data_IF_121289421792
#
_entry.id   IF_121289421792
#
_cell.length_a   1.000
_cell.length_b   1.000
_cell.length_c   1.000
_cell.angle_alpha   90.00
_cell.angle_beta   90.00
_cell.angle_gamma   90.00
#
_symmetry.space_group_name_H-M   'P 1'
#
loop_
_entity.id
_entity.type
_entity.pdbx_description
1 polymer ?
#
# COMPACT_ATOMS: atom_id res chain seq x y z
N UNK A 1 -19.37 19.19 4.36
CA UNK A 1 -19.18 17.72 5.60
C UNK A 1 -18.66 16.91 4.44
N UNK A 2 -18.08 16.26 4.29
CA UNK A 2 -17.63 14.79 3.77
C UNK A 2 -18.85 13.73 4.01
N UNK A 3 -19.58 13.28 3.22
CA UNK A 3 -20.24 11.72 3.46
C UNK A 3 -19.31 10.70 4.32
N UNK A 4 -20.24 10.02 5.62
CA UNK A 4 -19.27 9.55 5.73
C UNK A 4 -19.21 8.33 4.62
N UNK A 5 -18.02 7.42 4.27
CA UNK A 5 -17.85 6.30 3.84
C UNK A 5 -18.85 5.21 3.95
N UNK A 6 -19.86 4.70 3.16
CA UNK A 6 -20.63 3.90 3.43
C UNK A 6 -20.09 2.33 3.73
N UNK A 7 -19.06 2.07 4.14
CA UNK A 7 -17.62 0.85 3.79
C UNK A 7 -17.34 1.36 5.04
N UNK A 8 -17.94 0.46 6.21
CA UNK A 8 -16.83 0.96 7.35
C UNK A 8 -17.13 -0.99 8.13
N UNK A 9 -16.70 -1.82 7.26
CA UNK A 9 -16.95 -3.15 7.59
C UNK A 9 -15.21 -3.83 7.35
N UNK A 10 -15.40 -4.85 8.91
CA UNK A 10 -14.06 -5.30 8.77
C UNK A 10 -14.74 -6.90 9.09
N UNK A 11 -13.99 -7.47 8.45
CA UNK A 11 -13.86 -9.20 8.09
C UNK A 11 -13.77 -9.69 9.60
N UNK A 12 -14.70 -10.66 9.91
CA UNK A 12 -14.52 -11.05 11.64
C UNK A 12 -15.02 -12.63 11.37
N UNK A 13 -14.04 -13.39 12.32
CA UNK A 13 -13.63 -14.77 12.24
C UNK A 13 -14.43 -15.84 12.50
N UNK A 14 -15.81 -15.03 13.09
CA UNK A 14 -17.12 -15.63 13.59
C UNK A 14 -17.87 -15.66 12.22
N UNK A 15 -18.32 -16.87 11.83
CA UNK A 15 -19.43 -17.32 10.64
C UNK A 15 -20.65 -16.88 10.64
N UNK A 16 -21.63 -16.21 12.03
CA UNK A 16 -22.56 -15.48 11.90
C UNK A 16 -22.32 -13.79 11.86
N UNK A 17 -20.83 -13.67 11.48
CA UNK A 17 -20.63 -12.41 11.20
C UNK A 17 -21.76 -11.80 10.25
N UNK A 18 -21.54 -9.89 9.79
CA UNK A 18 -22.19 -9.37 8.38
C UNK A 18 -21.11 -10.20 7.21
N UNK A 19 -19.63 -10.08 7.82
CA UNK A 19 -18.33 -10.46 6.67
C UNK A 19 -17.62 -11.79 7.44
N UNK A 20 -18.05 -12.53 7.41
CA UNK A 20 -17.09 -13.86 7.81
C UNK A 20 -15.80 -14.22 6.98
N UNK A 21 -15.01 -14.91 7.69
CA UNK A 21 -13.73 -15.05 7.77
C UNK A 21 -14.22 -16.07 5.96
N UNK A 22 -14.28 -16.29 4.68
CA UNK A 22 -14.52 -17.17 4.27
C UNK A 22 -14.07 -17.14 3.03
N UNK A 23 -13.65 -18.25 2.48
CA UNK A 23 -12.27 -18.68 1.70
C UNK A 23 -13.28 -18.31 -0.11
N UNK A 24 -12.38 -18.12 -0.90
CA UNK A 24 -12.54 -17.28 -1.87
C UNK A 24 -14.09 -16.52 -2.28
N UNK A 25 -14.09 -15.55 -0.53
CA UNK A 25 -15.27 -14.90 -0.96
C UNK A 25 -14.74 -13.55 -0.86
N UNK A 26 -13.50 -13.14 -0.50
CA UNK A 26 -12.98 -11.41 -0.32
C UNK A 26 -11.83 -11.64 -1.74
N UNK A 27 -11.99 -10.25 -2.19
CA UNK A 27 -10.54 -10.16 -3.84
C UNK A 27 -9.88 -8.83 -3.10
N UNK A 28 -8.12 -8.74 -3.22
CA UNK A 28 -7.71 -7.88 -3.04
C UNK A 28 -7.39 -7.39 -4.30
N UNK A 29 -7.22 -6.34 -4.31
CA UNK A 29 -7.40 -4.90 -5.23
C UNK A 29 -5.95 -3.85 -4.88
N UNK A 30 -4.54 -4.13 -5.41
CA UNK A 30 -3.66 -3.43 -5.43
C UNK A 30 -2.59 -2.71 -6.42
N UNK A 31 -1.78 -2.07 -6.14
CA UNK A 31 -0.73 -1.62 -7.40
C UNK A 31 0.62 -1.93 -6.65
N UNK A 32 2.20 -2.11 -7.57
CA UNK A 32 2.63 -2.07 -6.44
C UNK A 32 3.85 -1.01 -6.69
N UNK A 33 3.55 0.16 -6.80
CA UNK A 33 3.35 1.35 -7.24
C UNK A 33 3.44 1.86 -5.04
N UNK A 34 1.83 1.33 -4.71
CA UNK A 34 1.21 2.09 -3.39
C UNK A 34 2.16 1.12 -2.17
N UNK A 35 2.98 1.76 -1.43
CA UNK A 35 3.73 1.33 -0.29
C UNK A 35 2.41 0.71 0.91
N UNK A 36 1.58 1.04 0.78
CA UNK A 36 0.38 0.67 1.88
C UNK A 36 -0.47 -0.55 1.00
N UNK A 37 -0.56 -0.21 -0.28
CA UNK A 37 -1.10 -1.83 -0.69
C UNK A 37 0.03 -2.39 -0.69
N UNK A 38 1.41 -2.54 -0.49
CA UNK A 38 2.07 -3.81 -0.69
C UNK A 38 2.25 -4.08 0.79
N UNK A 39 2.04 -3.69 1.99
CA UNK A 39 1.79 -3.95 3.24
C UNK A 39 0.62 -5.10 3.32
N UNK A 40 -0.75 -4.63 2.72
CA UNK A 40 -1.53 -5.67 2.38
C UNK A 40 -1.05 -7.04 1.29
N UNK A 41 -0.39 -6.88 0.59
CA UNK A 41 -0.17 -7.90 -0.24
C UNK A 41 1.40 -8.85 0.73
N UNK A 42 2.06 -8.31 1.39
CA UNK A 42 2.97 -8.70 2.11
C UNK A 42 2.08 -9.89 3.24
N UNK A 43 0.99 -9.09 3.91
CA UNK A 43 0.32 -9.60 5.11
C UNK A 43 -0.58 -10.81 3.74
N UNK A 44 -1.20 -10.66 3.25
CA UNK A 44 -1.82 -11.86 2.71
C UNK A 44 -0.69 -13.29 1.78
N UNK A 45 0.57 -12.83 1.75
CA UNK A 45 1.44 -13.87 1.41
C UNK A 45 1.94 -14.46 2.47
N UNK A 46 2.89 -13.71 3.69
CA UNK A 46 2.91 -14.27 4.97
C UNK A 46 2.54 -15.15 5.74
N UNK A 47 0.90 -15.04 5.39
CA UNK A 47 -0.38 -15.59 6.48
C UNK A 47 -0.54 -16.58 5.23
N UNK A 48 -0.25 -16.99 3.90
CA UNK A 48 -0.25 -18.23 3.43
C UNK A 48 -2.16 -17.99 3.11
N UNK A 49 -2.08 -16.95 2.43
CA UNK A 49 -3.58 -16.50 2.07
C UNK A 49 -3.97 -16.18 0.66
N UNK A 50 -2.94 -17.10 -0.56
CA UNK A 50 -3.13 -17.07 -1.91
C UNK A 50 -4.42 -17.21 -2.23
N UNK A 51 -4.31 -18.94 -1.57
CA UNK A 51 -5.52 -19.82 -2.19
C UNK A 51 -6.61 -19.63 -1.37
N UNK A 52 -7.05 -18.12 -0.79
CA UNK A 52 -8.08 -17.60 0.29
C UNK A 52 -8.65 -16.74 -0.43
N UNK A 53 -7.84 -15.35 -0.56
CA UNK A 53 -8.02 -14.19 -1.29
C UNK A 53 -7.57 -14.11 -2.36
N UNK A 54 -8.26 -13.98 -3.61
CA UNK A 54 -8.06 -13.23 -4.76
C UNK A 54 -7.00 -12.10 -4.99
N UNK A 55 -6.89 -11.59 -5.53
CA UNK A 55 -5.75 -10.55 -6.23
C UNK A 55 -6.00 -10.19 -7.71
N UNK A 56 -6.11 -8.99 -7.86
CA UNK A 56 -5.88 -7.89 -8.81
C UNK A 56 -4.89 -6.90 -8.65
N UNK A 57 -3.98 -6.65 -9.53
CA UNK A 57 -2.84 -5.85 -9.90
C UNK A 57 -3.34 -4.56 -10.44
N UNK A 58 -3.15 -3.80 -10.59
CA UNK A 58 -3.21 -2.08 -11.14
C UNK A 58 -1.79 -1.73 -11.76
N UNK A 59 -2.01 -0.83 -12.79
CA UNK A 59 -0.92 -0.30 -13.67
C UNK A 59 -0.23 0.42 -12.85
N UNK A 60 0.87 0.35 -12.13
CA UNK A 60 1.80 1.92 -11.28
C UNK A 60 1.56 2.80 -12.09
N UNK A 61 1.02 3.26 -13.03
CA UNK A 61 1.08 4.50 -14.04
C UNK A 61 -0.56 4.77 -14.18
N UNK A 62 -0.72 6.22 -13.62
CA UNK A 62 -2.07 6.68 -13.67
C UNK A 62 -2.83 6.98 -15.16
N UNK A 63 -3.78 6.59 -15.02
CA UNK A 63 -4.59 6.95 -16.54
C UNK A 63 -6.04 7.93 -15.99
N UNK A 64 -6.35 8.80 -17.16
CA UNK A 64 -7.53 9.25 -17.38
C UNK A 64 -8.37 8.32 -16.97
N UNK A 65 -9.28 8.07 -16.13
CA UNK A 65 -10.40 7.66 -15.66
C UNK A 65 -11.51 7.62 -16.07
N UNK A 66 -12.49 9.07 -16.57
CA UNK A 66 -12.82 9.33 -17.93
C UNK A 66 -12.75 9.96 -19.09
N UNK A 67 -12.42 9.17 -19.74
CA UNK A 67 -11.70 9.35 -20.98
C UNK A 67 -12.26 10.39 -21.75
N UNK A 68 -14.06 9.69 -21.77
CA UNK A 68 -14.73 10.47 -22.72
C UNK A 68 -15.47 11.71 -22.09
N UNK A 69 -15.36 12.10 -20.74
CA UNK A 69 -15.58 13.10 -20.27
C UNK A 69 -15.00 14.33 -20.08
N UNK A 70 -14.85 15.38 -20.93
CA UNK A 70 -14.04 16.16 -20.87
C UNK A 70 -13.61 17.65 -19.45
N UNK A 71 -14.49 16.97 -18.82
CA UNK A 71 -15.06 17.94 -17.35
C UNK A 71 -14.63 17.49 -16.49
N UNK A 72 -13.93 16.09 -16.50
CA UNK A 72 -13.44 15.41 -15.32
C UNK A 72 -11.98 14.47 -15.67
N UNK A 73 -11.17 15.97 -15.34
CA UNK A 73 -10.18 15.65 -14.84
C UNK A 73 -9.24 14.27 -14.31
N UNK A 74 -10.02 13.42 -13.57
CA UNK A 74 -9.34 12.43 -12.33
C UNK A 74 -9.10 11.56 -13.15
N UNK A 75 -7.43 11.08 -12.61
CA UNK A 75 -6.35 9.96 -12.82
C UNK A 75 -6.11 9.15 -12.06
N UNK A 76 -6.41 7.76 -12.42
CA UNK A 76 -6.57 6.54 -10.94
C UNK A 76 -5.70 5.32 -11.42
N UNK A 77 -5.62 4.28 -10.91
CA UNK A 77 -4.96 2.76 -11.43
C UNK A 77 -6.21 2.74 -12.00
N UNK A 78 -5.07 1.69 -13.04
CA UNK A 78 -6.34 1.10 -14.20
C UNK A 78 -5.59 -0.48 -13.92
N UNK A 79 -6.86 -1.32 -14.05
CA UNK A 79 -6.44 -2.80 -14.78
C UNK A 79 -6.12 -2.96 -16.25
N UNK A 80 -5.65 -3.77 -16.51
CA UNK A 80 -4.73 -4.08 -17.43
C UNK A 80 -4.63 -5.26 -18.23
N UNK A 81 -4.91 -6.33 -18.80
CA UNK A 81 -4.53 -6.93 -19.33
C UNK A 81 -3.13 -7.33 -20.07
N UNK A 82 -2.15 -7.82 -19.72
CA UNK A 82 -0.64 -7.73 -20.55
C UNK A 82 -0.64 -8.70 -21.63
N UNK A 83 -1.70 -9.26 -21.55
CA UNK A 83 -1.62 -10.41 -22.70
C UNK A 83 -2.29 -9.71 -24.72
N UNK A 84 -3.31 -9.35 -23.98
CA UNK A 84 -3.91 -7.98 -24.81
C UNK A 84 -3.29 -6.87 -24.83
N UNK A 85 -2.52 -5.71 -24.07
CA UNK A 85 -1.86 -4.49 -23.66
C UNK A 85 -0.50 -5.09 -23.17
N UNK A 86 0.38 -5.11 -23.87
CA UNK A 86 1.98 -5.70 -22.97
C UNK A 86 2.23 -4.30 -22.68
N UNK A 87 1.48 -3.01 -23.00
CA UNK A 87 2.64 -1.74 -22.93
C UNK A 87 1.35 -0.39 -22.84
N UNK A 88 1.68 0.28 -21.95
CA UNK A 88 0.84 1.35 -21.46
C UNK A 88 1.81 2.91 -21.71
N UNK A 89 1.22 3.81 -21.85
CA UNK A 89 1.44 4.78 -22.09
C UNK A 89 0.95 5.79 -21.01
N UNK A 90 2.09 6.83 -20.29
CA UNK A 90 1.86 7.59 -19.42
C UNK A 90 1.58 8.79 -19.95
N UNK A 91 0.94 9.68 -18.59
CA UNK A 91 1.00 10.92 -19.10
C UNK A 91 2.17 11.62 -19.80
N UNK A 92 3.47 11.48 -19.45
CA UNK A 92 4.56 12.01 -19.74
C UNK A 92 4.93 11.64 -21.15
N UNK A 93 4.10 10.74 -21.97
CA UNK A 93 4.57 10.13 -23.33
C UNK A 93 5.77 8.69 -23.79
N UNK A 94 5.81 8.53 -22.06
CA UNK A 94 6.90 7.38 -22.36
C UNK A 94 5.82 6.19 -22.69
N UNK A 95 6.57 5.29 -22.78
CA UNK A 95 5.78 3.76 -22.86
C UNK A 95 5.92 3.19 -21.48
N UNK A 96 5.55 2.14 -21.16
CA UNK A 96 5.25 1.92 -19.53
C UNK A 96 5.28 0.12 -19.91
N UNK A 97 5.90 -0.70 -19.20
CA UNK A 97 5.51 -2.26 -19.55
C UNK A 97 4.32 -3.01 -18.20
N UNK A 98 3.15 -3.37 -19.01
CA UNK A 98 2.04 -3.97 -18.45
C UNK A 98 2.57 -5.25 -17.45
N UNK A 99 3.58 -6.40 -17.57
CA UNK A 99 3.86 -6.85 -16.93
C UNK A 99 3.72 -6.88 -15.55
N UNK A 100 3.26 -8.19 -14.95
CA UNK A 100 2.72 -8.15 -13.33
C UNK A 100 1.14 -7.40 -12.98
N UNK A 101 0.77 -6.69 -14.11
CA UNK A 101 -0.29 -6.10 -13.49
C UNK A 101 -1.40 -7.44 -14.24
N UNK A 102 -2.84 -7.21 -13.97
CA UNK A 102 -3.78 -7.84 -13.81
C UNK A 102 -5.28 -7.70 -14.53
N UNK A 103 -5.84 -8.01 -15.51
CA UNK A 103 -6.94 -7.27 -15.28
C UNK A 103 -8.37 -8.08 -14.33
N UNK A 104 -9.38 -7.06 -14.27
CA UNK A 104 -9.97 -6.93 -13.08
C UNK A 104 -10.98 -8.75 -12.96
N UNK A 105 -10.49 -9.74 -12.88
CA UNK A 105 -11.77 -10.73 -12.97
C UNK A 105 -12.76 -10.80 -12.45
N UNK A 106 -13.05 -9.99 -11.22
CA UNK A 106 -13.91 -10.36 -10.62
C UNK A 106 -15.17 -8.90 -10.65
N UNK A 107 -15.12 -7.97 -11.16
CA UNK A 107 -16.36 -7.01 -11.42
C UNK A 107 -16.11 -6.59 -12.67
N UNK A 108 -15.01 -6.83 -13.50
CA UNK A 108 -15.04 -6.42 -15.06
C UNK A 108 -14.53 -5.06 -15.40
N UNK A 109 -13.94 -4.47 -13.90
CA UNK A 109 -13.88 -2.88 -14.43
C UNK A 109 -12.56 -2.87 -14.87
N UNK A 110 -12.52 -1.27 -15.43
CA UNK A 110 -11.42 -0.54 -15.79
C UNK A 110 -10.19 0.04 -14.82
N UNK A 111 -11.05 1.06 -14.28
CA UNK A 111 -10.21 1.58 -12.83
C UNK A 111 -10.36 1.20 -11.55
N UNK A 112 -9.65 1.46 -10.68
CA UNK A 112 -10.00 1.14 -9.17
C UNK A 112 -11.70 2.17 -8.70
N UNK A 113 -11.34 3.38 -9.37
CA UNK A 113 -11.94 4.21 -9.22
C UNK A 113 -13.71 3.93 -9.42
N UNK A 114 -13.66 2.73 -10.44
CA UNK A 114 -15.15 2.00 -10.51
C UNK A 114 -15.66 1.34 -9.65
N UNK A 115 -14.74 0.62 -8.83
CA UNK A 115 -15.44 -0.15 -7.56
C UNK A 115 -15.39 0.54 -6.69
N UNK A 116 -15.21 1.82 -6.52
CA UNK A 116 -15.88 2.84 -5.53
C UNK A 116 -17.12 3.36 -5.71
N UNK A 117 -17.25 3.93 -7.49
CA UNK A 117 -18.76 4.16 -7.84
C UNK A 117 -19.36 3.17 -7.95
N UNK A 118 -19.07 2.06 -8.01
CA UNK A 118 -20.38 1.29 -7.60
C UNK A 118 -20.95 0.73 -6.66
N UNK A 119 -20.22 1.39 -5.49
CA UNK A 119 -20.61 1.15 -4.07
C UNK A 119 -21.06 2.43 -3.70
N UNK A 120 -20.76 3.54 -4.10
CA UNK A 120 -21.52 5.15 -3.68
C UNK A 120 -20.58 6.17 -4.49
N UNK A 121 -21.38 6.29 -5.74
CA UNK A 121 -21.19 7.29 -6.62
C UNK A 121 -20.73 8.71 -6.11
N UNK A 122 -20.39 9.00 -4.88
CA UNK A 122 -20.48 10.50 -4.05
C UNK A 122 -18.93 10.65 -3.83
N UNK A 123 -18.28 11.97 -4.74
CA UNK A 123 -16.96 12.11 -4.69
C UNK A 123 -15.96 11.87 -3.50
N UNK A 124 -15.30 11.21 -3.75
CA UNK A 124 -14.02 10.69 -2.92
C UNK A 124 -12.72 10.51 -3.22
N UNK A 125 -12.06 10.11 -2.37
CA UNK A 125 -10.74 10.08 -2.76
C UNK A 125 -10.78 8.15 -3.19
N UNK A 126 -10.01 8.11 -4.25
CA UNK A 126 -10.24 6.19 -4.95
C UNK A 126 -8.55 6.09 -4.10
N UNK A 127 -8.39 4.80 -3.30
CA UNK A 127 -6.99 4.53 -3.27
C UNK A 127 -7.30 3.05 -2.74
N UNK A 128 -5.83 2.58 -2.66
CA UNK A 128 -5.64 1.27 -2.55
C UNK A 128 -4.79 1.13 -1.32
N UNK A 129 -4.80 -0.13 -1.05
CA UNK A 129 -5.15 -1.40 -1.00
C UNK A 129 -6.77 -1.49 -0.92
N UNK A 130 -7.57 -2.05 -1.74
CA UNK A 130 -9.00 -2.27 -1.74
C UNK A 130 -9.29 -3.88 -1.09
N UNK A 131 -9.56 -3.85 -0.07
CA UNK A 131 -10.37 -5.49 0.03
C UNK A 131 -11.86 -5.28 -0.32
N UNK A 132 -12.05 -6.50 -1.34
CA UNK A 132 -13.43 -6.43 -1.60
C UNK A 132 -14.42 -7.76 -1.52
N UNK A 133 -15.50 -7.27 -1.26
CA UNK A 133 -16.60 -8.56 -0.93
C UNK A 133 -17.46 -9.14 -2.09
N UNK A 134 -16.92 -10.51 -2.44
CA UNK A 134 -17.42 -10.80 -4.34
C UNK A 134 -19.17 -11.08 -3.82
N UNK A 135 -19.60 -11.16 -2.65
CA UNK A 135 -20.98 -11.45 -1.98
C UNK A 135 -21.82 -10.45 -2.35
N UNK A 136 -21.18 -9.30 -1.22
CA UNK A 136 -22.40 -7.99 -1.05
C UNK A 136 -21.94 -6.64 -2.19
N UNK A 137 -20.99 -6.84 -3.10
CA UNK A 137 -20.39 -6.49 -3.64
C UNK A 137 -19.73 -4.99 -3.40
N UNK A 138 -19.27 -4.74 -2.18
CA UNK A 138 -19.18 -3.63 -1.30
C UNK A 138 -17.55 -3.48 -1.04
N UNK A 139 -17.10 -2.68 -0.35
CA UNK A 139 -15.39 -2.59 0.08
C UNK A 139 -15.56 -2.69 1.38
N UNK A 140 -14.27 -3.18 1.79
CA UNK A 140 -13.54 -3.60 3.02
C UNK A 140 -12.49 -2.64 3.69
N UNK A 141 -13.11 -2.46 5.10
CA UNK A 141 -11.61 -1.91 5.61
C UNK A 141 -10.74 -3.18 6.11
N UNK A 142 -9.37 -3.10 5.69
CA UNK A 142 -8.51 -3.91 6.30
C UNK A 142 -9.03 -4.38 7.67
N UNK A 143 -8.99 -5.24 7.88
CA UNK A 143 -8.82 -6.02 9.38
C UNK A 143 -7.62 -6.06 9.87
N UNK A 144 -7.42 -6.05 11.28
CA UNK A 144 -6.59 -6.59 12.26
C UNK A 144 -5.40 -7.86 11.65
N UNK A 145 -4.58 -7.64 11.19
CA UNK A 145 -3.52 -8.57 10.72
C UNK A 145 -2.92 -9.52 12.08
N UNK A 146 -2.79 -11.30 11.59
CA UNK A 146 -2.19 -12.15 12.46
C UNK A 146 -0.67 -11.52 12.64
N UNK A 147 -0.48 -10.63 12.05
CA UNK A 147 1.30 -10.01 12.44
C UNK A 147 1.43 -8.86 13.57
N UNK A 148 0.01 -8.95 14.19
CA UNK A 148 -0.12 -8.15 15.39
C UNK A 148 -0.42 -8.82 16.66
N UNK A 149 0.00 -9.70 17.21
CA UNK A 149 -0.09 -10.35 18.75
C UNK A 149 -0.48 -9.62 19.18
N UNK A 150 -1.12 -10.56 20.46
CA UNK A 150 -1.88 -9.46 21.78
C UNK A 150 -0.99 -8.66 22.51
N UNK A 151 0.31 -9.79 22.29
CA UNK A 151 1.32 -9.30 23.34
C UNK A 151 2.03 -8.60 23.43
N UNK A 152 2.35 -8.17 22.18
CA UNK A 152 3.23 -7.25 21.49
C UNK A 152 2.45 -6.17 20.43
N UNK A 153 1.38 -6.00 21.36
CA UNK A 153 0.85 -5.31 20.47
C UNK A 153 1.02 -3.50 20.88
N UNK A 154 1.07 -3.17 22.69
CA UNK A 154 1.55 -1.94 22.58
C UNK A 154 2.88 -2.04 22.45
N UNK A 155 3.69 -2.53 22.29
CA UNK A 155 5.32 -2.52 21.53
C UNK A 155 5.39 -1.96 20.19
N UNK A 156 4.69 -2.91 19.40
CA UNK A 156 4.21 -2.37 17.43
C UNK A 156 4.26 -1.22 17.42
N UNK A 157 2.95 -0.40 18.27
CA UNK A 157 2.25 0.61 18.31
C UNK A 157 3.04 1.59 18.95
N UNK A 158 3.66 1.69 19.85
CA UNK A 158 4.89 2.13 19.91
C UNK A 158 6.19 2.34 18.99
N UNK A 159 6.44 1.27 18.37
CA UNK A 159 7.39 1.37 17.05
C UNK A 159 6.88 1.97 16.21
N UNK A 160 5.71 1.74 15.89
CA UNK A 160 5.13 2.43 14.54
C UNK A 160 4.25 3.47 14.88
N UNK A 161 4.07 4.48 16.03
CA UNK A 161 4.18 6.20 15.96
C UNK A 161 5.14 6.43 16.52
N UNK A 162 6.50 5.76 16.77
CA UNK A 162 7.85 6.25 17.53
C UNK A 162 8.67 5.90 15.53
N UNK A 163 9.76 5.48 15.95
CA UNK A 163 10.57 4.88 14.48
C UNK A 163 9.56 4.56 13.21
N UNK A 164 8.96 4.28 13.09
CA UNK A 164 8.03 4.24 12.00
C UNK A 164 7.49 4.93 11.35
N UNK A 165 6.87 6.07 12.21
CA UNK A 165 6.64 7.62 11.90
C UNK A 165 7.68 8.30 11.52
N UNK A 166 8.84 8.72 12.04
CA UNK A 166 10.22 9.26 11.58
C UNK A 166 10.54 8.90 11.01
N UNK A 167 10.53 7.79 10.31
CA UNK A 167 11.21 7.20 8.76
C UNK A 167 10.34 7.36 7.73
N UNK A 168 9.07 6.86 8.01
CA UNK A 168 8.11 7.27 6.82
C UNK A 168 7.51 8.95 6.65
N UNK A 169 7.56 9.27 7.67
CA UNK A 169 7.36 10.85 7.35
C UNK A 169 8.40 12.10 6.88
N UNK A 170 9.72 11.53 7.18
CA UNK A 170 10.76 11.89 6.53
C UNK A 170 10.71 11.61 5.04
N UNK A 171 10.77 10.08 4.78
CA UNK A 171 11.03 9.59 3.47
C UNK A 171 9.63 10.03 2.56
N UNK A 172 8.44 10.43 2.58
CA UNK A 172 7.43 11.06 2.23
C UNK A 172 7.36 12.41 2.51
N UNK A 173 7.71 12.94 3.40
CA UNK A 173 7.69 14.54 3.53
C UNK A 173 9.22 15.04 2.09
N UNK A 174 9.88 14.21 1.90
CA UNK A 174 10.50 14.51 0.85
C UNK A 174 10.52 14.27 -0.38
N UNK A 175 9.29 13.23 -0.68
CA UNK A 175 8.66 13.08 -1.72
C UNK A 175 8.05 14.33 -2.36
N UNK A 176 7.16 14.86 -1.04
CA UNK A 176 5.85 15.74 -1.30
C UNK A 176 6.36 17.51 -0.89
N UNK A 177 8.18 17.46 -1.05
CA UNK A 177 8.19 18.89 -0.47
C UNK A 177 8.51 19.65 -1.93
N UNK A 178 7.70 20.86 -1.45
CA UNK A 178 7.22 21.77 -2.68
C UNK A 178 8.43 22.76 -2.77
N UNK A 179 9.55 22.32 -1.85
CA UNK A 179 10.75 23.93 -2.19
C UNK A 179 11.91 22.79 -1.48
N UNK A 180 13.47 23.43 -2.30
CA UNK A 180 14.50 22.14 -2.12
C UNK A 180 14.93 22.24 -0.29
N UNK A 181 14.76 23.40 0.16
CA UNK A 181 14.88 23.44 1.65
C UNK A 181 13.89 22.06 2.99
N UNK A 182 12.78 22.27 2.07
CA UNK A 182 11.88 21.08 2.87
C UNK A 182 12.43 19.77 2.56
N UNK A 183 12.77 19.75 1.40
CA UNK A 183 13.33 18.53 0.86
C UNK A 183 14.97 18.32 2.01
N UNK A 184 15.38 19.10 1.86
CA UNK A 184 16.74 18.65 2.56
C UNK A 184 16.49 18.52 4.39
N UNK A 185 15.50 18.91 4.53
CA UNK A 185 15.11 19.07 6.26
C UNK A 185 14.62 17.68 6.27
N UNK A 186 13.34 17.25 5.28
CA UNK A 186 13.08 15.88 5.27
C UNK A 186 13.78 14.64 5.06
N UNK A 187 14.77 15.12 4.92
CA UNK A 187 16.41 14.08 4.45
C UNK A 187 17.08 14.29 5.28
N UNK A 188 17.94 14.86 6.24
CA UNK A 188 18.44 15.63 7.47
C UNK A 188 17.22 14.28 8.53
N UNK A 189 16.08 14.69 8.96
CA UNK A 189 15.24 13.94 9.68
C UNK A 189 15.28 12.51 8.88
N UNK A 190 15.49 12.20 8.06
CA UNK A 190 15.19 10.69 7.55
C UNK A 190 16.51 9.54 7.84
N UNK A 191 17.82 10.84 7.94
CA UNK A 191 18.80 9.97 8.04
C UNK A 191 19.74 9.74 9.64
N UNK A 192 18.35 10.60 10.41
CA UNK A 192 18.89 10.51 11.81
C UNK A 192 17.69 9.13 12.21
N UNK A 193 16.56 9.29 11.54
CA UNK A 193 15.99 7.95 11.92
C UNK A 193 16.13 6.62 11.49
N UNK A 194 17.12 6.92 10.58
CA UNK A 194 17.68 5.60 10.12
C UNK A 194 18.89 5.43 10.82
N UNK A 195 19.17 6.09 11.03
CA UNK A 195 21.02 5.51 12.32
C UNK A 195 20.23 4.88 13.50
N UNK A 196 18.77 5.84 14.12
CA UNK A 196 18.36 5.07 15.30
C UNK A 196 17.60 3.88 15.00
N UNK A 197 17.52 3.65 13.79
CA UNK A 197 16.68 2.29 13.39
C UNK A 197 18.21 1.33 13.18
N UNK A 198 18.85 1.45 12.96
CA UNK A 198 20.10 0.71 12.58
C UNK A 198 20.92 0.53 13.90
N UNK A 199 20.77 1.37 15.05
CA UNK A 199 20.83 1.16 16.26
C UNK A 199 20.02 -0.21 16.68
N UNK A 200 19.01 -0.04 16.90
CA UNK A 200 17.59 -0.71 16.85
C UNK A 200 18.07 -2.34 16.48
N UNK A 201 18.40 -2.61 15.39
CA UNK A 201 18.83 -3.64 14.45
C UNK A 201 19.74 -4.36 14.67
N UNK A 202 20.87 -3.29 15.31
CA UNK A 202 21.89 -4.03 15.66
C UNK A 202 22.17 -4.56 16.97
N UNK A 203 21.19 -4.63 17.92
CA UNK A 203 20.77 -5.39 18.67
C UNK A 203 20.10 -6.47 18.52
N UNK A 204 19.20 -6.21 18.00
CA UNK A 204 17.80 -7.61 17.74
C UNK A 204 17.69 -7.76 16.21
N UNK A 205 17.28 -8.46 15.82
CA UNK A 205 17.19 -8.85 14.13
C UNK A 205 15.46 -8.35 13.73
N UNK A 206 14.63 -8.45 14.50
CA UNK A 206 13.16 -7.55 14.03
C UNK A 206 12.86 -6.14 14.78
N UNK A 207 12.05 -5.93 14.31
CA UNK A 207 11.40 -4.69 15.20
C UNK A 207 11.30 -4.41 17.01
N UNK A 208 9.98 -5.68 16.77
CA UNK A 208 9.44 -6.10 17.92
C UNK A 208 9.85 -7.50 17.97
N UNK A 209 9.93 -7.93 19.18
CA UNK A 209 9.93 -9.84 19.72
C UNK A 209 10.89 -10.47 18.62
N UNK A 210 10.45 -11.90 18.57
CA UNK A 210 11.27 -13.08 17.85
C UNK A 210 11.27 -13.17 16.02
N UNK A 211 10.09 -12.20 15.60
CA UNK A 211 9.62 -12.75 14.52
C UNK A 211 9.14 -11.39 14.00
N UNK A 212 8.70 -11.38 12.00
CA UNK A 212 8.18 -10.45 11.37
C UNK A 212 6.32 -10.03 12.16
N UNK A 213 6.62 -9.14 12.62
CA UNK A 213 5.22 -8.06 12.77
C UNK A 213 4.82 -6.88 11.97
N UNK A 214 3.81 -6.67 12.28
CA UNK A 214 3.06 -5.36 11.47
C UNK A 214 3.98 -4.01 11.23
N UNK A 215 5.11 -4.23 12.58
CA UNK A 215 5.67 -2.96 12.42
C UNK A 215 7.31 -3.39 11.51
N UNK A 216 7.68 -4.75 11.03
CA UNK A 216 8.50 -4.77 10.44
C UNK A 216 8.14 -4.48 9.14
N UNK A 217 7.03 -5.04 8.51
CA UNK A 217 6.24 -5.12 6.88
C UNK A 217 6.31 -3.69 6.80
N UNK A 218 5.82 -2.49 7.83
CA UNK A 218 5.36 -1.47 7.22
C UNK A 218 6.69 -0.58 7.03
N UNK A 219 8.02 -0.71 8.02
CA UNK A 219 9.15 -0.38 7.79
C UNK A 219 9.90 -0.92 6.82
N UNK A 220 9.95 -2.08 6.14
CA UNK A 220 10.15 -2.78 4.83
C UNK A 220 9.72 -2.41 3.18
N UNK A 221 8.55 -1.83 3.57
CA UNK A 221 8.04 -1.42 2.30
C UNK A 221 8.32 0.30 2.19
N UNK A 222 8.55 0.90 3.43
CA UNK A 222 9.23 2.13 3.05
C UNK A 222 11.06 2.33 2.82
N UNK A 223 11.74 1.31 3.28
CA UNK A 223 13.01 1.40 3.13
C UNK A 223 13.22 0.75 1.74
N UNK A 224 12.97 -0.27 1.28
CA UNK A 224 13.26 -0.79 -0.46
C UNK A 224 12.62 0.25 -1.61
N UNK A 225 12.12 1.91 -0.67
CA UNK A 225 11.86 2.69 -1.92
C UNK A 225 12.46 3.84 -1.89
N UNK A 226 13.36 3.99 -0.21
CA UNK A 226 13.88 5.22 0.17
C UNK A 226 15.05 5.49 -1.45
N UNK A 227 15.93 4.67 -1.36
CA UNK A 227 16.87 4.80 -2.42
C UNK A 227 16.66 4.96 -3.60
N UNK A 228 15.55 4.99 -4.59
CA UNK A 228 14.41 5.32 -5.76
C UNK A 228 14.26 6.32 -5.39
N UNK A 229 13.93 7.15 -4.64
CA UNK A 229 13.58 8.50 -4.11
C UNK A 229 15.31 10.10 -3.73
N UNK A 230 16.13 9.23 -3.50
CA UNK A 230 17.06 9.55 -3.30
C UNK A 230 18.36 9.91 -4.40
N UNK A 231 18.97 11.09 -4.25
CA UNK A 231 20.02 11.38 -5.51
C UNK A 231 21.25 10.44 -5.31
N UNK A 232 22.32 10.62 -6.38
CA UNK A 232 23.15 10.22 -6.28
C UNK A 232 24.17 10.38 -5.03
N UNK A 233 24.11 12.00 -4.38
CA UNK A 233 24.80 12.23 -3.77
C UNK A 233 24.57 12.10 -2.41
N UNK A 234 23.39 11.51 -2.09
CA UNK A 234 22.98 11.19 -0.78
C UNK A 234 23.12 10.38 -0.20
N UNK A 235 22.86 10.04 1.39
CA UNK A 235 22.94 8.47 1.92
C UNK A 235 22.28 7.54 1.98
N UNK A 236 22.45 6.65 1.30
CA UNK A 236 21.58 5.47 1.12
C UNK A 236 21.54 4.81 1.79
N UNK A 237 20.07 3.70 1.86
CA UNK A 237 19.85 2.64 2.82
C UNK A 237 21.22 1.78 3.38
N UNK A 238 22.17 1.47 2.10
CA UNK A 238 23.29 0.74 1.81
C UNK A 238 24.23 1.34 2.91
N UNK A 239 24.11 2.35 3.50
CA UNK A 239 25.35 3.05 4.81
C UNK A 239 25.12 2.03 5.65
N UNK A 240 23.85 1.98 6.07
CA UNK A 240 23.44 1.55 7.44
C UNK A 240 22.87 -0.41 7.34
N UNK A 241 24.65 -0.69 7.77
CA UNK A 241 24.30 -2.48 7.53
C UNK A 241 23.72 -3.22 8.57
N UNK A 242 23.04 -2.94 9.77
CA UNK A 242 22.26 -3.53 10.26
C UNK A 242 21.06 -3.07 9.91
N UNK A 243 19.98 -2.42 8.71
CA UNK A 243 19.07 -1.92 7.89
C UNK A 243 19.06 -2.92 6.78
N UNK A 244 20.23 -3.79 6.13
CA UNK A 244 20.49 -3.87 4.93
C UNK A 244 20.86 -5.47 5.20
N UNK A 245 21.31 -5.57 6.14
CA UNK A 245 21.77 -7.15 6.31
C UNK A 245 23.33 -7.31 6.90
#
# INVERSE_FOLDING_TARGET
MAKPAPYDFQVEPNADAQFPAEKGRYHLYVTYSCPFACRALSARNLLGLEDVIGLSVAHPIFQKTKPNDASDEHKGWVFVDPKTSPTMVGANGKTYSTDGCTPDTVNHVTFVRDLYEKVDPAPRTFSVPVLWDKKKKTILEPSEVHLYPEDLRTEIDAVNSGIGTEVSSGCFGRVFARTPEAAAEAEAKTLVALAKLDEILSKQRFLVGKGVTEADVRMFHTLIRLDVYQSKDDKHVTEFPNVVG
#
